data_IF_330665885922
#
_entry.id   IF_330665885922
#
_cell.length_a   1.000
_cell.length_b   1.000
_cell.length_c   1.000
_cell.angle_alpha   90.00
_cell.angle_beta   90.00
_cell.angle_gamma   90.00
#
_symmetry.space_group_name_H-M   'P 1'
#
loop_
_entity.id
_entity.type
_entity.pdbx_description
1 polymer ?
#
# COMPACT_ATOMS: atom_id res chain seq x y z
N UNK A 1 -18.72 -4.72 54.14
CA UNK A 1 -17.84 -5.55 53.09
C UNK A 1 -18.11 -6.06 52.00
N UNK A 2 -19.52 -6.64 52.06
CA UNK A 2 -19.80 -7.33 50.47
C UNK A 2 -20.20 -5.99 49.32
N UNK A 3 -20.38 -5.04 49.76
CA UNK A 3 -20.21 -3.66 48.74
C UNK A 3 -18.73 -3.32 48.13
N UNK A 4 -17.97 -3.26 48.55
CA UNK A 4 -16.58 -3.15 48.81
C UNK A 4 -16.19 -4.41 47.89
N UNK A 5 -16.12 -5.32 48.29
CA UNK A 5 -15.63 -6.49 47.27
C UNK A 5 -16.19 -6.56 45.76
N UNK A 6 -17.72 -5.76 45.78
CA UNK A 6 -18.24 -5.86 44.45
C UNK A 6 -17.93 -4.77 43.74
N UNK A 7 -17.51 -3.38 44.60
CA UNK A 7 -16.68 -2.16 43.70
C UNK A 7 -15.06 -2.41 43.11
N UNK A 8 -14.41 -3.27 43.88
CA UNK A 8 -13.10 -3.66 43.54
C UNK A 8 -13.18 -4.74 42.36
N UNK A 9 -13.83 -5.96 42.05
CA UNK A 9 -14.27 -6.88 40.77
C UNK A 9 -14.50 -5.55 39.81
N UNK A 10 -14.90 -4.98 39.59
CA UNK A 10 -15.68 -3.88 38.80
C UNK A 10 -14.54 -3.03 38.22
N UNK A 11 -13.92 -2.53 39.07
CA UNK A 11 -12.45 -1.85 39.05
C UNK A 11 -11.90 -2.42 38.08
N UNK A 12 -11.10 -3.72 38.98
CA UNK A 12 -10.19 -4.72 38.04
C UNK A 12 -11.00 -5.09 36.97
N UNK A 13 -12.07 -5.45 36.38
CA UNK A 13 -12.63 -5.74 35.19
C UNK A 13 -12.61 -4.61 34.48
N UNK A 14 -12.85 -3.32 34.80
CA UNK A 14 -12.69 -2.14 33.98
C UNK A 14 -11.29 -1.47 33.54
N UNK A 15 -10.44 -1.83 34.50
CA UNK A 15 -8.91 -2.27 34.18
C UNK A 15 -8.24 -2.97 33.36
N UNK A 16 -8.66 -4.60 33.31
CA UNK A 16 -8.20 -5.61 32.57
C UNK A 16 -8.63 -5.50 30.88
N UNK A 17 -10.53 -4.76 31.09
CA UNK A 17 -11.15 -4.21 29.65
C UNK A 17 -10.42 -2.93 29.06
N UNK A 18 -10.06 -1.81 29.70
CA UNK A 18 -8.94 -1.10 29.45
C UNK A 18 -7.55 -1.55 28.90
N UNK A 19 -6.98 -2.19 29.07
CA UNK A 19 -6.01 -2.76 29.03
C UNK A 19 -5.42 -3.68 28.15
N UNK A 20 -7.18 -4.61 27.48
CA UNK A 20 -7.07 -5.44 26.32
C UNK A 20 -7.46 -4.44 25.40
N UNK A 21 -8.03 -3.12 25.81
CA UNK A 21 -8.14 -2.37 24.19
C UNK A 21 -7.11 -1.78 23.86
N UNK A 22 -6.06 -1.89 24.18
CA UNK A 22 -4.57 -1.45 23.84
C UNK A 22 -3.74 -1.70 22.94
N UNK A 23 -4.60 -2.94 22.35
CA UNK A 23 -4.36 -3.64 21.12
C UNK A 23 -3.48 -2.48 19.98
N UNK A 24 -2.50 -2.10 19.65
CA UNK A 24 -1.57 -1.16 18.83
C UNK A 24 -2.31 -1.88 17.20
N UNK A 25 -3.61 -1.01 17.15
CA UNK A 25 -3.40 -1.96 15.65
C UNK A 25 -2.68 -1.03 14.31
N UNK A 26 -1.56 -1.88 14.03
CA UNK A 26 -0.96 -1.27 13.21
C UNK A 26 -1.45 -1.32 11.80
N UNK A 27 -2.01 -0.69 11.22
CA UNK A 27 -2.62 -0.52 10.37
C UNK A 27 -2.61 1.15 9.56
N UNK A 28 -2.22 1.48 8.32
CA UNK A 28 -2.29 2.32 7.71
C UNK A 28 -4.08 2.71 7.24
N UNK A 29 -3.55 3.92 7.71
CA UNK A 29 -4.90 4.79 7.32
C UNK A 29 -5.05 5.32 5.68
N UNK A 30 -6.16 5.19 4.92
CA UNK A 30 -6.31 6.47 3.83
C UNK A 30 -7.57 6.51 3.84
N UNK A 31 -7.94 8.04 3.46
CA UNK A 31 -8.46 8.96 3.45
C UNK A 31 -8.68 9.26 1.67
N UNK A 32 -10.17 9.24 1.17
CA UNK A 32 -10.50 10.04 -0.07
C UNK A 32 -11.72 10.97 0.37
N UNK A 33 -11.51 12.01 -0.32
CA UNK A 33 -12.48 13.06 -0.08
C UNK A 33 -12.66 13.62 -1.53
N UNK A 34 -14.34 13.03 -1.65
CA UNK A 34 -14.67 13.60 -3.19
C UNK A 34 -15.07 14.95 -3.26
N UNK A 35 -15.22 15.43 -4.51
CA UNK A 35 -15.07 16.86 -5.31
C UNK A 35 -16.20 17.35 -4.30
N UNK A 36 -17.60 16.89 -4.24
CA UNK A 36 -18.59 17.46 -4.05
C UNK A 36 -18.85 17.71 -2.25
N UNK A 37 -17.67 17.50 -1.67
CA UNK A 37 -17.43 18.07 -0.50
C UNK A 37 -16.15 19.20 0.18
N UNK A 38 -15.31 19.40 -1.13
CA UNK A 38 -14.95 20.71 -1.31
C UNK A 38 -14.80 21.48 -1.81
N UNK A 39 -14.52 22.88 -1.77
CA UNK A 39 -14.52 24.46 -1.89
C UNK A 39 -14.73 24.51 -3.46
N UNK A 40 -13.85 23.95 -3.65
CA UNK A 40 -13.33 23.98 -5.07
C UNK A 40 -13.23 23.03 -6.29
N UNK A 41 -14.01 22.09 -6.26
CA UNK A 41 -14.67 20.95 -6.44
C UNK A 41 -13.70 19.56 -6.61
N UNK A 42 -12.04 20.13 -6.52
CA UNK A 42 -10.88 19.08 -5.91
C UNK A 42 -11.72 17.98 -5.35
N UNK A 43 -10.82 16.62 -5.49
CA UNK A 43 -10.92 15.46 -4.66
C UNK A 43 -9.78 15.37 -4.23
N UNK A 44 -9.01 14.64 -3.02
CA UNK A 44 -8.45 14.67 -2.28
C UNK A 44 -8.25 12.97 -1.65
N UNK A 45 -6.81 12.36 -1.75
CA UNK A 45 -6.28 11.20 -1.49
C UNK A 45 -5.30 11.66 -0.41
N UNK A 46 -5.12 11.07 0.45
CA UNK A 46 -4.12 11.05 1.80
C UNK A 46 -3.72 9.67 2.24
N UNK A 47 -2.90 9.67 2.90
CA UNK A 47 -2.87 8.32 3.31
C UNK A 47 -2.17 9.07 4.98
N UNK A 48 -1.56 8.23 6.49
CA UNK A 48 -1.14 7.80 7.30
C UNK A 48 -0.02 6.76 7.25
N UNK A 49 1.23 6.29 7.37
CA UNK A 49 1.54 5.44 7.94
C UNK A 49 1.61 5.13 9.39
N UNK A 50 1.35 4.51 9.80
CA UNK A 50 0.82 3.47 11.17
C UNK A 50 1.67 2.46 11.45
N UNK A 51 3.02 2.14 11.39
CA UNK A 51 4.38 1.14 11.63
C UNK A 51 4.72 1.43 13.24
N UNK A 52 5.75 0.70 13.06
CA UNK A 52 6.55 0.59 14.63
C UNK A 52 7.26 1.80 14.07
N UNK A 53 8.11 2.48 15.43
CA UNK A 53 9.04 3.59 15.76
C UNK A 53 10.42 3.45 14.88
N UNK A 54 10.81 4.23 14.03
CA UNK A 54 11.93 3.84 13.53
C UNK A 54 12.14 3.82 12.35
N UNK A 55 11.23 3.55 11.23
CA UNK A 55 11.15 4.04 10.03
C UNK A 55 10.99 5.30 9.75
N UNK A 56 12.19 5.82 9.39
CA UNK A 56 11.99 7.25 8.59
C UNK A 56 11.54 7.00 7.00
N UNK A 57 10.84 8.06 6.46
CA UNK A 57 10.56 8.00 5.33
C UNK A 57 11.40 9.31 4.71
N UNK A 58 12.00 8.65 3.23
CA UNK A 58 12.58 9.73 2.18
C UNK A 58 11.82 10.06 1.33
N UNK A 59 11.38 11.59 0.97
CA UNK A 59 10.74 11.78 -0.12
C UNK A 59 12.12 12.17 -0.98
N UNK A 60 11.67 11.35 -2.80
CA UNK A 60 12.50 11.58 -3.74
C UNK A 60 12.47 11.55 -5.01
N UNK A 61 12.89 12.36 -6.03
CA UNK A 61 12.46 12.21 -7.22
C UNK A 61 12.97 11.40 -8.50
N UNK A 62 12.03 10.57 -9.32
CA UNK A 62 12.98 9.63 -9.97
C UNK A 62 13.02 10.60 -11.37
N UNK A 63 13.69 10.42 -11.87
CA UNK A 63 13.95 10.80 -13.56
C UNK A 63 12.91 10.02 -14.51
N UNK A 64 12.12 10.78 -15.72
CA UNK A 64 11.91 10.15 -16.70
C UNK A 64 13.43 8.60 -17.33
N UNK A 65 12.92 7.64 -17.44
CA UNK A 65 13.56 6.45 -17.98
C UNK A 65 14.92 6.26 -16.83
N UNK A 66 14.46 6.15 -15.63
CA UNK A 66 15.13 5.77 -14.73
C UNK A 66 15.48 3.98 -14.72
N UNK A 67 13.97 3.24 -15.64
CA UNK A 67 13.80 2.33 -15.03
C UNK A 67 13.36 2.28 -17.17
N UNK A 68 14.72 1.80 -17.95
CA UNK A 68 14.52 1.84 -19.53
C UNK A 68 13.59 0.70 -19.77
N UNK A 69 13.05 1.12 -21.03
CA UNK A 69 12.17 -0.40 -21.68
C UNK A 69 12.86 -1.49 -21.61
N UNK A 70 12.09 -2.72 -21.56
CA UNK A 70 12.79 -3.91 -21.31
C UNK A 70 13.47 -4.26 -19.89
N UNK A 71 13.82 -3.31 -19.06
CA UNK A 71 14.87 -3.37 -17.66
C UNK A 71 13.83 -4.32 -17.05
N UNK A 72 14.62 -5.27 -15.90
CA UNK A 72 13.50 -5.75 -15.08
C UNK A 72 13.85 -5.71 -13.66
N UNK A 73 12.57 -5.30 -13.20
CA UNK A 73 12.23 -4.89 -11.56
C UNK A 73 12.47 -5.98 -10.94
N UNK A 74 13.42 -5.71 -9.90
CA UNK A 74 13.10 -6.97 -8.79
C UNK A 74 12.96 -6.78 -7.26
N UNK A 75 11.55 -6.95 -6.75
CA UNK A 75 10.79 -6.62 -5.43
C UNK A 75 11.67 -6.62 -4.38
N UNK A 76 11.63 -6.48 -3.15
CA UNK A 76 12.17 -7.17 -1.85
C UNK A 76 11.74 -8.18 -1.63
N UNK A 77 10.84 -8.71 -2.15
CA UNK A 77 9.99 -10.49 -1.69
C UNK A 77 10.18 -11.30 -2.72
N UNK A 78 11.28 -10.74 -3.98
CA UNK A 78 11.18 -11.20 -5.22
C UNK A 78 10.19 -11.20 -6.50
N UNK A 79 9.04 -10.43 -6.55
CA UNK A 79 8.23 -9.82 -7.41
C UNK A 79 9.24 -9.51 -8.35
N UNK A 80 8.68 -10.56 -9.62
CA UNK A 80 9.88 -9.29 -11.22
C UNK A 80 8.62 -9.09 -12.13
N UNK A 81 9.23 -7.52 -12.25
CA UNK A 81 8.48 -6.85 -13.69
C UNK A 81 9.59 -6.52 -14.35
N UNK A 82 8.85 -6.33 -15.77
CA UNK A 82 9.86 -6.14 -17.18
C UNK A 82 9.16 -4.89 -17.85
N UNK A 83 9.71 -3.35 -17.68
CA UNK A 83 9.01 -2.41 -18.14
C UNK A 83 9.00 -2.50 -19.59
N UNK A 84 7.47 -2.00 -19.99
CA UNK A 84 7.20 -1.99 -21.03
C UNK A 84 7.59 -0.64 -22.24
N UNK A 85 7.60 0.41 -21.59
CA UNK A 85 9.20 1.79 -21.57
C UNK A 85 9.78 1.94 -20.86
N UNK A 86 10.22 3.01 -21.24
CA UNK A 86 11.10 3.94 -19.90
C UNK A 86 10.41 4.67 -18.93
N UNK A 87 10.44 4.39 -17.85
CA UNK A 87 9.93 4.94 -17.03
C UNK A 87 8.95 6.27 -16.85
N UNK A 88 7.85 6.21 -16.35
CA UNK A 88 7.73 8.37 -16.32
C UNK A 88 8.60 8.53 -15.24
N UNK A 89 9.16 10.06 -14.73
CA UNK A 89 9.41 11.11 -14.26
C UNK A 89 8.33 11.12 -12.66
N UNK A 90 8.57 10.38 -11.24
CA UNK A 90 7.52 10.35 -10.59
C UNK A 90 8.69 11.24 -9.32
N UNK A 91 7.81 11.82 -8.56
CA UNK A 91 7.97 11.66 -7.10
C UNK A 91 7.55 10.54 -6.30
N UNK A 92 8.53 9.99 -4.77
CA UNK A 92 7.60 8.79 -4.39
C UNK A 92 8.26 9.38 -2.99
N UNK A 93 7.98 8.30 -2.04
CA UNK A 93 8.02 8.52 -0.34
C UNK A 93 8.55 6.75 -0.01
N UNK A 94 9.59 6.63 0.25
CA UNK A 94 9.90 5.13 0.64
C UNK A 94 10.64 5.11 1.69
N UNK A 95 10.63 3.73 2.33
CA UNK A 95 11.55 3.76 3.53
C UNK A 95 13.01 4.23 3.71
N UNK A 96 13.69 4.59 4.53
CA UNK A 96 14.74 4.83 4.57
C UNK A 96 15.85 3.73 4.70
N UNK A 97 16.59 3.29 3.81
CA UNK A 97 17.31 2.47 3.70
C UNK A 97 18.97 2.84 3.47
N UNK A 98 19.36 4.17 3.96
CA UNK A 98 20.62 4.33 3.78
C UNK A 98 21.69 3.74 4.65
N UNK A 99 21.40 3.05 4.92
CA UNK A 99 22.00 2.18 6.16
C UNK A 99 22.38 1.19 5.37
N UNK A 100 21.67 0.52 3.97
CA UNK A 100 22.20 -0.12 3.52
C UNK A 100 21.66 -1.76 3.93
N UNK A 101 20.63 -1.88 4.89
CA UNK A 101 19.87 -2.67 5.18
C UNK A 101 18.04 -2.47 5.14
N UNK A 102 17.88 -3.21 4.80
CA UNK A 102 16.16 -3.18 4.05
C UNK A 102 15.26 -3.35 5.55
N UNK A 103 14.44 -1.89 5.95
CA UNK A 103 14.06 -2.41 7.17
C UNK A 103 13.01 -3.30 7.50
N UNK A 104 12.41 -4.20 6.64
CA UNK A 104 11.73 -5.19 6.63
C UNK A 104 12.27 -6.37 6.12
N UNK A 105 12.89 -6.59 5.40
CA UNK A 105 13.50 -8.04 5.17
C UNK A 105 14.74 -7.87 6.32
N UNK A 106 15.25 -6.85 6.43
CA UNK A 106 16.79 -6.79 7.29
C UNK A 106 17.87 -7.55 6.78
N UNK A 107 17.40 -7.64 5.09
CA UNK A 107 19.27 -8.07 4.37
C UNK A 107 19.81 -6.94 4.28
N UNK A 108 21.05 -6.98 3.47
CA UNK A 108 22.21 -6.77 2.76
C UNK A 108 21.88 -6.25 1.14
N UNK A 109 21.06 -5.97 0.64
CA UNK A 109 20.79 -6.07 -0.55
C UNK A 109 20.51 -4.79 -1.67
N UNK A 110 20.92 -4.42 -2.38
CA UNK A 110 20.40 -3.41 -3.49
C UNK A 110 19.16 -3.49 -3.60
N UNK A 111 18.16 -3.13 -2.96
CA UNK A 111 16.68 -3.08 -3.27
C UNK A 111 16.43 -1.74 -3.56
N UNK A 112 15.51 -2.01 -4.30
CA UNK A 112 14.54 -1.05 -4.74
C UNK A 112 14.20 -0.60 -3.89
N UNK A 113 13.78 1.25 -3.42
CA UNK A 113 12.99 1.90 -2.63
C UNK A 113 11.52 0.89 -2.88
N UNK A 114 11.34 0.70 -1.45
CA UNK A 114 9.77 0.38 -0.95
C UNK A 114 9.24 1.65 -0.84
N UNK A 115 8.86 2.50 -2.09
CA UNK A 115 7.86 3.15 -2.51
C UNK A 115 6.38 3.15 -2.37
N UNK A 116 5.79 3.64 -1.24
CA UNK A 116 4.30 3.23 -0.68
C UNK A 116 3.38 4.48 -1.77
N UNK A 117 3.78 5.96 -1.68
CA UNK A 117 3.29 6.34 -2.34
C UNK A 117 4.00 7.53 -3.13
N UNK A 118 3.18 8.21 -3.99
CA UNK A 118 3.99 9.19 -5.27
C UNK A 118 2.97 9.78 -5.74
N UNK A 119 3.51 10.81 -6.99
CA UNK A 119 3.19 11.20 -8.26
C UNK A 119 4.07 11.06 -9.26
N UNK A 120 3.36 10.72 -11.10
CA UNK A 120 3.96 10.49 -11.66
C UNK A 120 4.00 12.14 -13.01
N UNK A 121 4.93 12.82 -13.61
CA UNK A 121 4.86 13.37 -14.70
C UNK A 121 3.27 12.97 -15.57
N UNK A 122 2.82 12.24 -15.62
CA UNK A 122 1.03 12.20 -16.46
C UNK A 122 0.31 12.47 -15.39
N UNK A 123 0.68 13.02 -13.81
CA UNK A 123 -0.67 13.24 -12.95
C UNK A 123 -0.71 11.92 -12.59
N UNK A 124 -1.12 11.07 -12.78
CA UNK A 124 -1.09 9.70 -12.19
C UNK A 124 -0.79 9.83 -10.29
N UNK A 125 -1.61 9.84 -9.51
CA UNK A 125 -0.88 9.62 -7.89
C UNK A 125 -1.77 8.22 -8.04
N UNK A 126 -0.79 7.19 -6.78
CA UNK A 126 -1.19 6.50 -6.46
C UNK A 126 -0.43 6.25 -4.66
N UNK A 127 -1.35 5.64 -4.27
CA UNK A 127 -0.96 5.51 -2.63
C UNK A 127 -1.25 3.68 -2.65
N UNK A 128 -0.52 3.03 -1.94
CA UNK A 128 -0.82 1.36 -1.42
C UNK A 128 -0.64 1.19 -0.13
N UNK A 129 -1.23 0.07 0.36
CA UNK A 129 -0.60 -0.04 1.56
C UNK A 129 -1.47 -1.19 1.97
N UNK A 130 -1.14 -2.16 3.22
CA UNK A 130 -1.32 -3.16 3.86
C UNK A 130 -2.28 -3.03 4.50
N UNK A 131 -3.70 -3.11 5.00
CA UNK A 131 -5.18 -2.85 5.52
C UNK A 131 -6.07 -4.15 6.20
N UNK A 132 -5.62 -5.49 4.94
CA UNK A 132 -6.57 -6.30 5.00
C UNK A 132 -6.35 -7.50 5.97
N UNK A 133 -7.17 -7.86 6.50
CA UNK A 133 -6.79 -9.05 6.55
C UNK A 133 -8.26 -10.24 6.65
N UNK A 134 -7.80 -11.06 5.74
CA UNK A 134 -8.89 -11.92 4.85
C UNK A 134 -8.80 -12.98 5.76
N UNK A 135 -10.06 -13.42 5.92
CA UNK A 135 -10.57 -14.70 6.79
C UNK A 135 -9.72 -16.38 5.94
N UNK A 136 -9.44 -17.20 6.70
CA UNK A 136 -8.70 -18.35 6.30
C UNK A 136 -9.19 -19.30 5.55
N UNK A 137 -10.62 -19.34 5.54
CA UNK A 137 -11.48 -20.02 4.66
C UNK A 137 -11.03 -19.34 2.75
N UNK A 138 -11.23 -18.19 2.90
CA UNK A 138 -10.97 -17.52 1.65
C UNK A 138 -9.62 -17.66 1.33
N UNK A 139 -8.45 -17.62 1.98
CA UNK A 139 -7.11 -17.82 1.56
C UNK A 139 -6.60 -19.29 1.32
N UNK A 140 -7.31 -20.29 2.25
CA UNK A 140 -7.39 -21.87 1.53
C UNK A 140 -7.57 -22.28 0.28
N UNK A 141 -8.33 -21.34 -0.19
CA UNK A 141 -9.22 -21.35 -1.52
C UNK A 141 -8.25 -20.75 -2.48
N UNK A 142 -7.65 -19.66 -2.62
CA UNK A 142 -6.99 -18.92 -3.03
C UNK A 142 -5.68 -18.35 -2.31
N UNK A 143 -5.01 -18.98 -2.48
CA UNK A 143 -3.49 -18.42 -0.92
C UNK A 143 -2.64 -17.82 -1.96
N UNK A 144 -1.85 -16.43 -1.06
CA UNK A 144 -1.05 -15.54 -1.47
C UNK A 144 0.35 -15.99 -2.19
N UNK A 145 0.17 -15.56 -3.17
CA UNK A 145 1.92 -16.12 -4.33
C UNK A 145 3.13 -15.72 -3.61
N UNK A 146 3.93 -16.65 -3.33
CA UNK A 146 5.80 -16.16 -2.64
C UNK A 146 6.20 -15.05 -3.54
N UNK A 147 6.12 -15.13 -4.69
CA UNK A 147 6.45 -14.28 -5.59
C UNK A 147 5.41 -13.10 -6.26
N UNK A 148 4.60 -13.02 -5.65
CA UNK A 148 3.23 -12.24 -6.14
C UNK A 148 3.73 -10.52 -5.38
N UNK A 149 3.33 -9.57 -6.54
CA UNK A 149 3.15 -8.40 -6.06
C UNK A 149 3.01 -7.88 -4.51
N UNK A 150 4.09 -7.20 -3.71
CA UNK A 150 3.09 -6.13 -2.58
C UNK A 150 3.25 -5.03 -2.48
N UNK A 151 2.95 -4.38 -1.46
CA UNK A 151 2.65 -3.19 -1.03
C UNK A 151 3.94 -2.04 -1.88
N UNK A 152 5.26 -3.15 -1.47
CA UNK A 152 6.34 -2.13 -1.19
C UNK A 152 6.83 -1.88 -3.05
N UNK A 153 6.25 -2.75 -3.78
CA UNK A 153 6.38 -3.11 -5.94
C UNK A 153 5.01 -1.74 -6.50
N UNK A 154 4.10 -1.96 -5.93
CA UNK A 154 2.91 -1.11 -6.77
C UNK A 154 2.90 -0.06 -6.86
N UNK A 155 3.30 1.02 -6.04
CA UNK A 155 3.73 2.28 -6.43
C UNK A 155 4.88 2.72 -7.40
N UNK A 156 6.25 2.03 -7.03
CA UNK A 156 6.97 2.18 -8.10
C UNK A 156 6.77 1.78 -9.58
N UNK A 157 5.66 0.47 -10.03
CA UNK A 157 5.50 -0.06 -11.16
C UNK A 157 4.27 0.97 -11.64
N UNK A 158 3.32 1.38 -10.83
CA UNK A 158 2.43 1.64 -11.79
C UNK A 158 2.45 3.65 -11.68
N UNK A 159 3.45 4.02 -10.77
CA UNK A 159 3.84 5.56 -11.23
C UNK A 159 5.20 5.31 -12.03
N UNK A 160 6.03 4.23 -12.51
CA UNK A 160 6.61 3.99 -13.73
C UNK A 160 6.19 3.82 -14.90
N UNK A 161 4.55 3.28 -14.79
CA UNK A 161 3.73 3.06 -16.25
C UNK A 161 2.92 3.56 -16.60
N UNK A 162 1.88 3.83 -15.52
CA UNK A 162 0.61 4.45 -15.81
C UNK A 162 0.49 5.67 -16.16
N UNK A 163 0.18 6.42 -17.39
CA UNK A 163 -0.51 7.49 -18.23
C UNK A 163 -1.45 8.44 -17.87
N UNK A 164 -2.19 6.79 -17.20
CA UNK A 164 -3.92 7.47 -16.31
C UNK A 164 -4.18 6.45 -15.47
N UNK A 165 -4.76 7.18 -14.38
CA UNK A 165 -5.75 5.99 -13.30
C UNK A 165 -6.31 4.93 -13.62
N UNK A 166 -7.07 5.08 -14.78
CA UNK A 166 -7.37 3.69 -15.52
C UNK A 166 -6.15 2.90 -16.13
N UNK A 167 -5.60 3.27 -16.62
CA UNK A 167 -4.31 2.12 -17.34
C UNK A 167 -3.39 1.66 -16.37
N UNK A 168 -3.19 2.51 -14.56
CA UNK A 168 -2.73 2.17 -13.96
C UNK A 168 -3.72 0.57 -12.82
N UNK A 169 -5.15 1.10 -13.16
CA UNK A 169 -6.18 0.06 -12.81
C UNK A 169 -5.46 -1.20 -13.06
N UNK A 170 -5.92 -1.26 -14.64
CA UNK A 170 -5.52 -2.00 -15.88
C UNK A 170 -4.45 -2.68 -15.61
N UNK A 171 -3.23 -2.30 -15.13
CA UNK A 171 -1.90 -2.91 -15.25
C UNK A 171 -2.21 -3.84 -13.74
N UNK A 172 -2.26 -2.95 -12.95
CA UNK A 172 -2.49 -4.49 -11.16
C UNK A 172 -3.27 -5.53 -11.62
N UNK A 173 -4.52 -4.69 -12.32
CA UNK A 173 -5.35 -5.69 -12.24
C UNK A 173 -4.62 -7.45 -12.84
N UNK A 174 -4.10 -6.59 -14.27
CA UNK A 174 -3.19 -8.00 -14.93
C UNK A 174 -2.25 -8.63 -14.12
N UNK A 175 -1.51 -8.04 -13.50
CA UNK A 175 -0.65 -8.23 -12.51
C UNK A 175 -1.21 -9.38 -12.03
N UNK A 176 -2.37 -9.08 -10.79
CA UNK A 176 -2.74 -9.74 -10.04
C UNK A 176 -3.44 -10.93 -10.72
N UNK A 177 -4.29 -11.06 -12.43
CA UNK A 177 -4.74 -12.12 -12.97
C UNK A 177 -3.54 -13.16 -13.04
N UNK A 178 -2.21 -12.59 -13.68
CA UNK A 178 -1.13 -13.43 -13.97
C UNK A 178 0.00 -13.97 -13.05
N UNK A 179 0.39 -12.94 -11.96
CA UNK A 179 1.15 -13.37 -11.04
C UNK A 179 0.63 -13.48 -9.67
N UNK A 180 -0.46 -12.62 -9.56
CA UNK A 180 -0.95 -13.23 -8.20
C UNK A 180 -0.33 -11.91 -7.31
N UNK A 181 -0.80 -11.49 -6.06
CA UNK A 181 -0.49 -11.25 -5.11
C UNK A 181 -0.01 -11.46 -3.84
N UNK A 182 1.35 -11.38 -3.20
CA UNK A 182 2.29 -11.62 -2.26
C UNK A 182 1.47 -11.47 -0.86
N UNK A 183 0.76 -10.22 -0.88
CA UNK A 183 -0.12 -10.13 0.48
C UNK A 183 -1.35 -9.18 -0.03
N UNK A 184 -2.27 -9.26 1.15
CA UNK A 184 -3.50 -8.36 0.89
C UNK A 184 -3.24 -6.71 1.48
N UNK A 185 -3.66 -6.05 0.15
CA UNK A 185 -3.36 -4.53 0.18
C UNK A 185 -4.56 -3.92 -0.71
N UNK A 186 -4.38 -2.63 0.08
CA UNK A 186 -5.85 -1.60 -0.93
C UNK A 186 -4.48 -0.59 -1.52
N UNK A 187 -5.01 0.40 -2.32
CA UNK A 187 -4.29 0.90 -3.04
C UNK A 187 -5.58 1.96 -3.80
N UNK A 188 -4.94 2.99 -3.40
CA UNK A 188 -5.99 4.56 -4.55
C UNK A 188 -4.99 4.81 -5.31
N UNK A 189 -5.53 4.62 -6.60
CA UNK A 189 -5.16 5.04 -8.17
C UNK A 189 -5.74 5.85 -8.30
N UNK A 190 -5.19 7.59 -8.75
CA UNK A 190 -6.21 8.33 -9.30
C UNK A 190 -5.53 9.53 -10.17
N UNK A 191 -5.75 10.34 -10.95
CA UNK A 191 -5.72 11.48 -12.00
C UNK A 191 -6.55 12.41 -11.99
N UNK A 192 -6.36 13.15 -12.62
CA UNK A 192 -7.40 14.63 -12.55
C UNK A 192 -9.08 14.45 -13.08
N UNK A 193 -9.26 12.95 -13.31
CA UNK A 193 -10.30 12.85 -14.09
C UNK A 193 -11.13 11.74 -13.44
N UNK A 194 -10.64 11.13 -12.57
CA UNK A 194 -10.74 9.95 -11.76
C UNK A 194 -10.19 9.71 -10.67
N UNK A 195 -10.80 8.71 -9.56
CA UNK A 195 -9.93 8.37 -8.32
C UNK A 195 -10.75 6.45 -8.31
N UNK A 196 -9.90 5.39 -8.39
CA UNK A 196 -10.14 4.37 -8.15
C UNK A 196 -9.60 3.87 -6.99
N UNK A 197 -10.46 2.82 -6.27
CA UNK A 197 -9.92 2.37 -5.08
C UNK A 197 -9.67 0.37 -5.10
N UNK A 198 -8.55 0.15 -5.35
CA UNK A 198 -8.48 -1.18 -5.51
C UNK A 198 -7.94 -2.21 -4.69
N UNK A 199 -8.31 -3.14 -4.05
CA UNK A 199 -8.47 -3.96 -3.16
C UNK A 199 -7.89 -5.75 -3.51
N UNK A 200 -6.97 -6.26 -3.03
CA UNK A 200 -7.20 -7.51 -3.14
C UNK A 200 -7.08 -8.27 -1.75
N UNK A 201 -7.58 -9.52 -2.05
CA UNK A 201 -8.09 -10.37 -0.95
C UNK A 201 -7.05 -11.28 -0.54
N UNK A 202 -6.46 -12.09 -1.31
CA UNK A 202 -5.62 -13.03 -1.69
C UNK A 202 -5.27 -12.95 -2.88
N UNK A 203 -3.98 -14.29 -3.05
CA UNK A 203 -3.63 -14.48 -4.31
C UNK A 203 -4.40 -13.70 -5.64
N UNK A 204 -5.31 -13.55 -6.50
CA UNK A 204 -6.23 -13.39 -7.47
C UNK A 204 -7.03 -13.01 -7.54
N UNK A 205 -7.70 -12.99 -5.73
CA UNK A 205 -8.86 -12.58 -5.73
C UNK A 205 -8.78 -11.35 -5.08
N UNK A 206 -9.76 -10.17 -6.07
CA UNK A 206 -9.88 -8.76 -6.09
C UNK A 206 -10.85 -7.91 -6.10
N UNK A 207 -10.71 -6.82 -5.87
CA UNK A 207 -11.90 -5.37 -6.46
C UNK A 207 -11.79 -4.36 -7.09
N UNK A 208 -11.70 -3.63 -8.02
CA UNK A 208 -11.95 -2.01 -8.55
C UNK A 208 -12.72 -1.50 -8.23
N UNK A 209 -13.14 -0.76 -7.60
CA UNK A 209 -14.35 0.70 -7.70
C UNK A 209 -13.75 2.03 -7.98
N UNK A 210 -14.31 2.54 -8.87
CA UNK A 210 -14.36 3.65 -9.34
C UNK A 210 -14.85 4.35 -8.20
N UNK A 211 -14.25 5.61 -7.23
CA UNK A 211 -15.08 6.69 -6.21
C UNK A 211 -15.69 7.68 -6.94
N UNK A 212 -14.76 8.23 -7.81
CA UNK A 212 -15.04 9.68 -8.80
C UNK A 212 -15.37 9.68 -9.76
#
# INVERSE_FOLDING_TARGET
MKTMKKLWILMAALTATLLLCVISASACTMVYVGSDLTADGSSFMARSEDYSNGYNKIAHVNQHGKYAAGSVYEGCYGFIHTFTHDSYAYTATSDDNTSGVCPDCGQTHPHTPMEEVGSNEKGVSVSAMVTLSPNGTVVNADPMEDLGICESDMATILLSEASSAKEGVELLLNIFDTVGAGEPSGVLIGDQNEIWYVENFTGHTYTAIKLS
#
